data_IF_812474464547
#
_entry.id   IF_812474464547
#
_cell.length_a   1.000
_cell.length_b   1.000
_cell.length_c   1.000
_cell.angle_alpha   90.00
_cell.angle_beta   90.00
_cell.angle_gamma   90.00
#
_symmetry.space_group_name_H-M   'P 1'
#
loop_
_entity.id
_entity.type
_entity.pdbx_description
1 polymer ?
#
# COMPACT_ATOMS: atom_id res chain seq x y z
N UNK A 1 24.17 -40.27 13.24
CA UNK A 1 25.56 -39.45 13.27
C UNK A 1 25.28 -39.01 11.78
N UNK A 2 25.33 -37.80 11.11
CA UNK A 2 25.65 -37.02 9.82
C UNK A 2 26.20 -36.16 10.20
N UNK A 3 27.44 -36.50 9.41
CA UNK A 3 28.94 -35.47 9.69
C UNK A 3 28.12 -33.83 9.30
N UNK A 4 29.23 -33.34 10.29
CA UNK A 4 29.03 -31.81 9.92
C UNK A 4 29.80 -31.26 8.98
N UNK A 5 29.14 -30.75 7.69
CA UNK A 5 30.46 -30.19 7.08
C UNK A 5 30.99 -28.79 7.58
N UNK A 6 32.30 -29.37 7.88
CA UNK A 6 33.07 -28.70 8.52
C UNK A 6 32.86 -26.93 7.39
N UNK A 7 32.89 -25.90 7.50
CA UNK A 7 33.19 -24.82 6.93
C UNK A 7 34.46 -24.34 7.11
N UNK A 8 35.52 -24.81 5.67
CA UNK A 8 36.85 -24.44 5.80
C UNK A 8 37.33 -23.21 6.29
N UNK A 9 35.93 -22.18 6.64
CA UNK A 9 36.03 -20.82 7.23
C UNK A 9 36.51 -20.59 8.21
N UNK A 10 36.00 -21.84 9.14
CA UNK A 10 35.71 -21.40 10.40
C UNK A 10 36.51 -22.02 11.31
N UNK A 11 36.84 -21.67 12.58
CA UNK A 11 37.44 -21.99 13.88
C UNK A 11 36.90 -23.12 14.48
N UNK A 12 37.69 -24.39 14.99
CA UNK A 12 36.31 -24.78 15.94
C UNK A 12 35.70 -24.27 16.79
N UNK A 13 35.90 -23.16 17.76
CA UNK A 13 34.74 -22.44 17.77
C UNK A 13 33.52 -21.90 17.29
N UNK A 14 33.37 -22.21 16.12
CA UNK A 14 32.98 -21.94 15.11
C UNK A 14 32.69 -20.36 14.79
N UNK A 15 33.95 -19.67 14.83
CA UNK A 15 34.13 -17.81 14.84
C UNK A 15 34.49 -18.10 13.62
N UNK A 16 34.56 -17.12 12.89
CA UNK A 16 35.18 -17.03 11.56
C UNK A 16 36.67 -16.98 11.63
N UNK A 17 37.85 -17.69 10.46
CA UNK A 17 38.99 -17.35 10.03
C UNK A 17 39.34 -16.13 10.19
N UNK A 18 40.17 -15.10 10.58
CA UNK A 18 40.83 -14.14 10.98
C UNK A 18 41.77 -14.55 8.83
N UNK A 19 41.05 -12.92 8.12
CA UNK A 19 41.41 -12.90 6.60
C UNK A 19 40.26 -13.71 5.56
N UNK A 20 39.19 -14.28 6.81
CA UNK A 20 37.85 -14.51 5.49
C UNK A 20 36.95 -13.18 5.50
N UNK A 21 36.72 -13.30 4.52
CA UNK A 21 35.58 -11.99 5.32
C UNK A 21 33.77 -12.98 5.11
N UNK A 22 33.86 -12.39 6.17
CA UNK A 22 32.32 -13.19 6.71
C UNK A 22 31.29 -13.73 5.84
N UNK A 23 30.11 -13.95 5.77
CA UNK A 23 29.32 -14.40 4.65
C UNK A 23 28.44 -13.10 4.64
N UNK A 24 27.75 -12.93 3.23
CA UNK A 24 27.13 -11.58 2.84
C UNK A 24 26.51 -10.88 3.59
N UNK A 25 26.16 -11.05 4.36
CA UNK A 25 25.58 -10.17 5.67
C UNK A 25 24.21 -10.03 5.71
N UNK A 26 23.23 -9.51 6.20
CA UNK A 26 21.82 -9.18 5.42
C UNK A 26 22.19 -8.33 4.30
N UNK A 27 21.37 -8.19 3.36
CA UNK A 27 21.56 -7.81 2.13
C UNK A 27 21.23 -5.69 2.12
N UNK A 28 22.07 -5.08 1.71
CA UNK A 28 21.74 -3.98 2.16
C UNK A 28 20.61 -3.22 1.60
N UNK A 29 19.48 -2.33 2.50
CA UNK A 29 18.81 -2.00 2.30
C UNK A 29 17.60 -2.82 2.54
N UNK A 30 17.55 -4.35 3.11
CA UNK A 30 16.50 -4.86 3.43
C UNK A 30 16.18 -4.65 4.89
N UNK A 31 14.77 -4.30 4.82
CA UNK A 31 13.81 -3.85 5.73
C UNK A 31 13.90 -4.49 7.19
N UNK A 32 13.75 -4.24 8.60
CA UNK A 32 13.92 -5.11 9.82
C UNK A 32 13.65 -6.58 9.65
N UNK A 33 14.19 -7.45 10.09
CA UNK A 33 13.22 -8.55 10.04
C UNK A 33 12.27 -8.87 10.52
N UNK A 34 12.17 -8.44 12.32
CA UNK A 34 11.02 -8.76 13.42
C UNK A 34 9.87 -8.05 12.87
N UNK A 35 9.55 -6.97 12.22
CA UNK A 35 8.36 -6.73 11.63
C UNK A 35 8.25 -6.96 9.86
N UNK A 36 8.83 -8.06 9.18
CA UNK A 36 8.42 -8.71 8.25
C UNK A 36 8.10 -9.86 8.51
N UNK A 37 8.45 -10.78 9.77
CA UNK A 37 7.94 -11.83 9.92
C UNK A 37 6.87 -11.84 10.48
N UNK A 38 6.84 -10.86 11.41
CA UNK A 38 5.32 -10.43 12.14
C UNK A 38 3.82 -9.74 11.35
N UNK A 39 4.19 -9.50 9.91
CA UNK A 39 3.18 -9.86 8.77
C UNK A 39 2.92 -10.81 8.24
N UNK A 40 4.10 -11.63 7.92
CA UNK A 40 3.62 -13.10 7.36
C UNK A 40 3.44 -14.06 8.64
N UNK A 41 3.04 -13.56 9.78
CA UNK A 41 2.88 -14.85 10.97
C UNK A 41 1.11 -14.35 11.15
N UNK A 42 0.99 -12.89 10.71
CA UNK A 42 -0.16 -12.56 10.67
C UNK A 42 -1.18 -12.89 10.00
N UNK A 43 -0.45 -12.91 8.72
CA UNK A 43 -1.06 -13.44 7.02
C UNK A 43 -1.02 -14.78 7.29
N UNK A 44 -0.51 -15.54 7.72
CA UNK A 44 -0.74 -16.67 7.78
C UNK A 44 -1.54 -17.45 9.32
N UNK A 45 -1.80 -16.69 10.29
CA UNK A 45 -2.93 -16.77 11.11
C UNK A 45 -4.54 -16.74 10.26
N UNK A 46 -4.33 -15.53 9.28
CA UNK A 46 -5.65 -14.72 8.85
C UNK A 46 -6.04 -15.84 7.73
N UNK A 47 -4.83 -16.49 7.26
CA UNK A 47 -5.43 -17.82 6.01
C UNK A 47 -5.89 -18.79 6.71
N UNK A 48 -5.49 -19.58 8.09
CA UNK A 48 -5.95 -20.74 8.54
C UNK A 48 -6.96 -20.06 9.52
N UNK A 49 -7.64 -19.27 9.65
CA UNK A 49 -8.98 -18.17 10.17
C UNK A 49 -10.31 -18.65 8.97
N UNK A 50 -9.68 -18.75 7.37
CA UNK A 50 -10.25 -19.13 6.85
C UNK A 50 -10.65 -18.02 5.84
N UNK A 51 -9.26 -16.77 5.97
CA UNK A 51 -9.36 -15.57 5.26
C UNK A 51 -10.81 -14.78 4.84
N UNK A 52 -11.38 -14.74 3.21
CA UNK A 52 -12.51 -14.01 3.31
C UNK A 52 -13.89 -14.50 3.52
N UNK A 53 -13.74 -15.97 4.12
CA UNK A 53 -14.65 -16.24 4.50
C UNK A 53 -15.10 -15.60 5.65
N UNK A 54 -13.85 -15.84 6.80
CA UNK A 54 -13.71 -14.98 7.87
C UNK A 54 -14.13 -13.65 8.22
N UNK A 55 -13.92 -12.56 6.96
CA UNK A 55 -13.80 -11.52 6.83
C UNK A 55 -15.57 -11.11 6.89
N UNK A 56 -16.01 -12.03 5.89
CA UNK A 56 -17.83 -11.60 5.64
C UNK A 56 -18.33 -12.04 6.95
N UNK A 57 -17.93 -13.11 7.77
CA UNK A 57 -18.64 -13.85 8.80
C UNK A 57 -18.71 -12.20 9.97
N UNK A 58 -17.42 -11.76 10.34
CA UNK A 58 -16.89 -10.58 11.08
C UNK A 58 -17.68 -9.39 10.62
N UNK A 59 -17.76 -8.73 8.93
CA UNK A 59 -18.81 -7.59 8.64
C UNK A 59 -20.24 -8.14 9.22
N UNK A 60 -20.80 -9.48 9.24
CA UNK A 60 -21.67 -9.87 9.82
C UNK A 60 -22.26 -9.40 10.91
N UNK A 61 -21.35 -10.52 12.08
CA UNK A 61 -21.36 -10.25 13.35
C UNK A 61 -21.19 -8.70 13.97
N UNK A 62 -20.12 -8.34 13.58
CA UNK A 62 -19.30 -7.17 14.16
C UNK A 62 -19.31 -6.23 13.28
N UNK A 63 -20.24 -5.52 12.46
CA UNK A 63 -20.21 -4.37 11.32
C UNK A 63 -19.05 -3.56 11.52
N UNK A 64 -19.02 -3.09 12.97
CA UNK A 64 -18.72 -1.70 13.77
C UNK A 64 -17.13 -2.19 13.43
N UNK A 65 -16.82 -3.30 13.31
CA UNK A 65 -15.28 -4.18 13.54
C UNK A 65 -14.61 -3.81 11.97
N UNK A 66 -15.57 -4.15 11.30
CA UNK A 66 -15.22 -3.97 9.59
C UNK A 66 -14.86 -3.02 9.05
N UNK A 67 -16.74 -2.26 9.29
CA UNK A 67 -15.95 -0.43 9.09
C UNK A 67 -14.87 0.17 9.78
N UNK A 68 -14.46 -0.48 10.28
CA UNK A 68 -13.09 0.22 11.17
C UNK A 68 -12.19 -0.25 10.46
N UNK A 69 -12.21 -1.74 10.35
CA UNK A 69 -11.03 -1.89 9.24
C UNK A 69 -10.82 -1.46 7.99
N UNK A 70 -12.21 -1.45 7.10
CA UNK A 70 -11.91 -0.62 6.20
C UNK A 70 -11.82 0.85 5.96
N UNK A 71 -12.13 1.41 6.90
CA UNK A 71 -11.47 2.82 6.74
C UNK A 71 -10.28 3.30 6.96
N UNK A 72 -9.14 2.12 7.71
CA UNK A 72 -7.98 2.35 7.13
C UNK A 72 -6.95 1.79 6.18
N UNK A 73 -7.60 0.72 5.34
CA UNK A 73 -7.79 0.63 3.77
C UNK A 73 -7.37 1.81 3.05
N UNK A 74 -8.81 2.33 3.27
CA UNK A 74 -9.15 3.55 2.45
C UNK A 74 -7.78 4.62 2.55
N UNK A 75 -7.45 4.94 1.24
CA UNK A 75 -6.42 6.18 1.46
C UNK A 75 -7.10 7.72 2.06
N UNK A 76 -6.76 7.72 3.04
CA UNK A 76 -6.64 9.20 4.18
C UNK A 76 -6.76 10.33 3.55
N UNK A 77 -6.50 10.61 1.92
CA UNK A 77 -6.49 11.61 1.62
C UNK A 77 -6.74 11.33 0.08
N UNK A 78 -8.12 11.36 0.05
CA UNK A 78 -8.80 11.07 -1.69
C UNK A 78 -7.78 12.48 -2.43
N UNK A 79 -6.56 12.19 -2.86
CA UNK A 79 -5.96 12.88 -4.28
C UNK A 79 -6.49 12.83 -4.99
N UNK A 80 -8.26 13.22 -5.84
CA UNK A 80 -8.73 13.17 -6.35
C UNK A 80 -7.91 14.47 -7.43
N UNK A 81 -7.22 13.61 -8.27
CA UNK A 81 -7.03 14.62 -9.38
C UNK A 81 -8.06 14.89 -10.04
N UNK A 82 -8.60 16.03 -9.88
CA UNK A 82 -9.63 16.55 -10.60
C UNK A 82 -8.78 17.28 -11.65
N UNK A 83 -8.76 16.59 -12.86
CA UNK A 83 -8.36 17.49 -13.87
C UNK A 83 -9.48 18.08 -13.98
N UNK A 84 -9.46 19.51 -13.19
CA UNK A 84 -10.62 20.04 -13.86
C UNK A 84 -10.46 20.64 -15.50
N UNK A 85 -10.88 20.34 -16.42
CA UNK A 85 -10.62 21.48 -17.97
C UNK A 85 -11.64 22.09 -17.46
N UNK A 86 -11.17 23.32 -16.63
CA UNK A 86 -11.97 24.61 -16.79
C UNK A 86 -11.94 25.09 -18.38
N UNK A 87 -13.15 25.11 -18.83
CA UNK A 87 -13.68 26.13 -19.86
C UNK A 87 -13.69 27.72 -19.42
N UNK A 88 -12.41 27.94 -18.96
CA UNK A 88 -12.53 29.46 -18.28
C UNK A 88 -12.50 30.14 -19.52
N UNK A 89 -13.77 30.40 -20.11
CA UNK A 89 -14.26 31.37 -21.35
C UNK A 89 -15.39 30.59 -21.69
N UNK A 90 -16.00 32.07 -22.43
CA UNK A 90 -17.23 31.28 -23.84
C UNK A 90 -16.18 31.11 -24.97
N UNK A 91 -16.74 29.65 -25.45
CA UNK A 91 -15.59 29.25 -26.41
C UNK A 91 -16.67 29.58 -27.99
N UNK A 92 -17.10 30.39 -27.87
CA UNK A 92 -17.49 31.35 -28.95
C UNK A 92 -18.64 32.31 -28.79
N UNK A 93 -18.28 33.36 -29.45
CA UNK A 93 -18.64 34.62 -29.24
C UNK A 93 -19.72 35.14 -30.68
N UNK A 94 -20.64 35.03 -30.79
CA UNK A 94 -21.46 35.04 -32.34
C UNK A 94 -22.05 36.99 -31.93
N UNK A 95 -21.75 37.74 -32.96
CA UNK A 95 -22.37 39.11 -33.22
C UNK A 95 -23.60 38.91 -33.54
N UNK A 96 -24.96 39.31 -32.90
CA UNK A 96 -26.25 39.38 -33.39
C UNK A 96 -26.33 40.80 -33.75
N UNK A 97 -27.26 41.18 -34.60
CA UNK A 97 -27.83 42.52 -34.62
C UNK A 97 -29.04 42.28 -34.38
N UNK A 98 -29.31 43.16 -32.64
CA UNK A 98 -30.36 43.27 -32.49
C UNK A 98 -31.21 44.92 -33.04
N UNK A 99 -32.08 44.94 -33.64
CA UNK A 99 -32.88 45.37 -34.21
C UNK A 99 -33.70 46.66 -32.86
N UNK A 100 -33.61 47.89 -32.81
CA UNK A 100 -33.44 48.50 -31.76
C UNK A 100 -35.14 48.34 -31.09
N UNK A 101 -36.29 48.28 -31.94
CA UNK A 101 -37.49 48.13 -31.76
C UNK A 101 -37.95 46.72 -31.08
N UNK A 102 -36.78 45.80 -30.45
CA UNK A 102 -36.94 44.60 -29.86
C UNK A 102 -36.69 45.03 -28.00
N UNK A 103 -35.90 45.83 -28.26
CA UNK A 103 -35.60 46.16 -26.13
C UNK A 103 -36.56 46.65 -25.93
N UNK A 104 -36.79 45.75 -24.54
CA UNK A 104 -38.19 46.59 -23.30
C UNK A 104 -37.88 47.14 -22.86
N UNK A 105 -38.96 48.28 -22.65
CA UNK A 105 -38.75 49.66 -21.71
C UNK A 105 -37.66 49.02 -20.44
N UNK A 106 -36.80 49.81 -19.95
CA UNK A 106 -35.91 49.86 -19.00
C UNK A 106 -36.96 49.92 -17.54
#
# INVERSE_FOLDING_TARGET
MTDKISDENRDPKGLFLPGNRGGPGRPKGRGNLFPMSLKDDILEAYQQLGGIAWLVQLGRAEPQVFAALLARLLPKQLEADIEVTQSTGPTRIEMVIIDPAQRGPD
#
